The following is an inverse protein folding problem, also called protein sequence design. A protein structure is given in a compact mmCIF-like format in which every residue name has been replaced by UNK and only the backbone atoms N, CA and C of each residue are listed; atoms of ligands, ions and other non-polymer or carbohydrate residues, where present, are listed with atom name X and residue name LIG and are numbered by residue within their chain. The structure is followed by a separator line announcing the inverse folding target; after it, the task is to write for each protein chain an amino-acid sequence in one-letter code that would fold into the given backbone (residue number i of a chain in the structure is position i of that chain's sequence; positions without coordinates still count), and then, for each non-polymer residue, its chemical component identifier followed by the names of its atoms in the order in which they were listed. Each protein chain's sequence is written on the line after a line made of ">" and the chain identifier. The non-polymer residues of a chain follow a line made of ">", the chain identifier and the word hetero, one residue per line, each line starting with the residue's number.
data_IF_944717327371
#
_entry.id   IF_944717327371
#
_cell.length_a   1.000
_cell.length_b   1.000
_cell.length_c   1.000
_cell.angle_alpha   90.00
_cell.angle_beta   90.00
_cell.angle_gamma   90.00
#
_symmetry.space_group_name_H-M   'P 1'
#
loop_
_entity.id
_entity.type
_entity.pdbx_description
1 polymer ?
#
# COMPACT_ATOMS: atom_id res chain seq x y z
N UNK A 1 -15.09 55.91 1.12
CA UNK A 1 -13.80 54.79 1.88
C UNK A 1 -14.42 53.35 2.07
N UNK A 2 -15.89 53.29 1.48
CA UNK A 2 -16.54 51.83 1.34
C UNK A 2 -16.77 50.71 0.19
N UNK A 3 -15.89 51.32 -0.89
CA UNK A 3 -15.91 50.58 -1.81
C UNK A 3 -14.50 49.77 -2.10
N UNK A 4 -13.36 50.50 -1.21
CA UNK A 4 -12.16 49.75 -1.33
C UNK A 4 -12.38 48.15 -0.66
N UNK A 5 -13.62 47.92 0.66
CA UNK A 5 -13.07 47.20 1.35
C UNK A 5 -14.24 46.40 0.42
N UNK A 6 -14.85 46.07 -0.40
CA UNK A 6 -16.00 45.36 -1.60
C UNK A 6 -14.34 44.96 -3.03
N UNK A 7 -13.63 45.03 -2.68
CA UNK A 7 -13.35 44.35 -4.36
C UNK A 7 -11.89 43.96 -3.18
N UNK A 8 -11.65 43.52 -1.57
CA UNK A 8 -10.42 42.78 -1.29
C UNK A 8 -11.70 41.05 -0.86
N UNK A 9 -13.00 40.82 -0.83
CA UNK A 9 -13.36 39.70 -0.60
C UNK A 9 -13.08 39.57 -2.32
N UNK A 10 -12.11 38.97 -2.82
CA UNK A 10 -11.46 38.20 -4.02
C UNK A 10 -11.49 36.73 -3.33
N UNK A 11 -12.34 35.83 -3.78
CA UNK A 11 -12.36 34.66 -3.94
C UNK A 11 -11.31 34.04 -3.40
N UNK A 12 -11.15 33.86 -1.89
CA UNK A 12 -10.47 33.35 -0.83
C UNK A 12 -10.90 31.51 -1.03
N UNK A 13 -10.63 31.00 -2.05
CA UNK A 13 -11.21 29.77 -2.13
C UNK A 13 -10.70 29.06 -0.70
N UNK A 14 -11.82 28.36 -0.57
CA UNK A 14 -11.60 27.82 1.09
C UNK A 14 -11.33 26.60 0.61
N UNK A 15 -11.10 25.61 1.86
CA UNK A 15 -10.84 23.99 1.61
C UNK A 15 -12.22 23.66 1.38
N UNK A 16 -13.92 24.28 1.69
CA UNK A 16 -14.85 23.48 1.34
C UNK A 16 -15.10 23.62 -0.40
N UNK A 17 -14.22 24.73 -1.08
CA UNK A 17 -14.57 24.88 -2.40
C UNK A 17 -13.63 23.68 -3.20
N UNK A 18 -12.52 23.51 -2.41
CA UNK A 18 -11.74 22.30 -3.19
C UNK A 18 -12.36 20.94 -2.59
N UNK A 19 -12.86 20.53 -1.79
CA UNK A 19 -13.40 19.56 -1.07
C UNK A 19 -14.80 19.47 -2.71
N UNK A 20 -15.63 20.65 -2.85
CA UNK A 20 -16.64 20.38 -3.82
C UNK A 20 -15.75 20.03 -5.34
N UNK A 21 -14.87 20.52 -5.21
CA UNK A 21 -14.04 20.53 -6.73
C UNK A 21 -13.66 18.66 -6.88
N UNK A 22 -13.03 18.29 -5.69
CA UNK A 22 -12.69 16.99 -5.40
C UNK A 22 -14.04 15.78 -5.90
N UNK A 23 -15.26 16.09 -5.36
CA UNK A 23 -16.49 15.59 -5.44
C UNK A 23 -17.15 15.79 -6.77
N UNK A 24 -16.80 16.95 -7.46
CA UNK A 24 -17.44 17.59 -8.70
C UNK A 24 -17.57 15.96 -9.66
N UNK A 25 -17.28 15.33 -9.96
CA UNK A 25 -17.42 14.37 -10.86
C UNK A 25 -16.72 15.09 -12.23
N UNK A 26 -15.64 15.92 -12.19
CA UNK A 26 -14.54 16.26 -12.80
C UNK A 26 -13.38 16.02 -12.76
N UNK A 27 -12.78 15.20 -13.38
CA UNK A 27 -11.62 14.30 -13.42
C UNK A 27 -10.23 15.39 -13.32
N UNK A 28 -10.23 16.83 -14.10
CA UNK A 28 -9.36 17.84 -13.98
C UNK A 28 -9.40 18.95 -12.42
N UNK A 29 -10.68 19.39 -12.37
CA UNK A 29 -10.91 19.81 -11.31
C UNK A 29 -10.57 18.70 -9.54
N UNK A 30 -11.10 17.87 -10.02
CA UNK A 30 -10.32 17.04 -8.81
C UNK A 30 -9.10 16.97 -8.88
N UNK A 31 -8.40 16.85 -9.58
CA UNK A 31 -6.93 16.16 -9.69
C UNK A 31 -6.24 17.75 -9.23
N UNK A 32 -6.77 18.80 -9.43
CA UNK A 32 -6.28 20.48 -9.07
C UNK A 32 -6.76 20.27 -7.71
N UNK A 33 -7.56 19.84 -6.98
CA UNK A 33 -7.91 19.70 -5.98
C UNK A 33 -7.06 19.29 -5.02
N UNK A 34 -6.65 17.73 -5.17
CA UNK A 34 -5.35 17.08 -4.39
C UNK A 34 -4.27 17.67 -4.41
N UNK A 35 -3.85 18.91 -5.58
CA UNK A 35 -2.10 19.39 -4.42
C UNK A 35 -3.04 20.44 -3.56
N UNK A 36 -4.04 21.25 -3.98
CA UNK A 36 -4.32 22.01 -2.76
C UNK A 36 -4.91 22.02 -1.20
N UNK A 37 -5.24 20.98 -1.33
CA UNK A 37 -5.56 20.20 -0.29
C UNK A 37 -4.76 19.32 0.88
N UNK A 38 -3.82 19.00 -0.22
CA UNK A 38 -2.50 18.74 0.50
C UNK A 38 -1.54 19.53 0.97
N UNK A 39 -1.46 20.92 0.37
CA UNK A 39 -0.79 22.32 0.70
C UNK A 39 -1.61 22.94 1.72
N UNK A 40 -3.13 23.00 1.71
CA UNK A 40 -3.49 22.92 3.22
C UNK A 40 -3.38 22.46 4.34
N UNK A 41 -3.24 21.36 4.17
CA UNK A 41 -2.40 20.22 4.90
C UNK A 41 -3.56 19.48 6.46
N UNK A 42 -3.28 19.64 7.85
CA UNK A 42 -3.79 19.28 8.51
C UNK A 42 -5.17 19.49 8.80
N UNK A 43 -5.60 20.95 8.56
CA UNK A 43 -7.10 21.49 8.59
C UNK A 43 -8.35 20.27 7.71
N UNK A 44 -7.69 19.75 6.48
CA UNK A 44 -8.30 19.17 6.12
C UNK A 44 -8.72 18.09 5.97
N UNK A 45 -8.12 17.46 7.05
CA UNK A 45 -8.09 15.92 7.35
C UNK A 45 -8.92 15.49 7.75
N UNK A 46 -10.10 16.37 8.88
CA UNK A 46 -11.34 15.61 8.91
C UNK A 46 -12.10 15.20 8.25
N UNK A 47 -12.29 16.29 7.10
CA UNK A 47 -13.05 16.39 6.24
C UNK A 47 -13.15 15.15 5.29
N UNK A 48 -11.59 14.89 5.16
CA UNK A 48 -11.30 13.65 4.08
C UNK A 48 -11.45 12.74 4.98
N UNK A 49 -11.09 12.70 6.09
CA UNK A 49 -11.61 11.21 6.67
C UNK A 49 -13.20 10.89 7.00
N UNK A 50 -13.88 11.68 6.59
CA UNK A 50 -15.72 11.90 6.31
C UNK A 50 -15.86 11.36 5.24
N UNK A 51 -14.99 12.03 4.04
CA UNK A 51 -15.37 11.63 2.65
C UNK A 51 -15.11 9.98 2.38
N UNK A 52 -13.85 9.70 3.20
CA UNK A 52 -13.64 8.30 3.15
C UNK A 52 -14.88 7.15 3.72
N UNK A 53 -16.01 7.82 4.28
CA UNK A 53 -17.38 6.93 4.83
C UNK A 53 -18.35 6.78 3.64
N UNK A 54 -18.17 7.65 2.04
CA UNK A 54 -18.79 7.84 1.18
C UNK A 54 -19.22 6.09 0.75
N UNK A 55 -20.18 6.70 0.16
CA UNK A 55 -20.93 5.34 -0.57
C UNK A 55 -20.17 5.05 -1.43
N UNK A 56 -20.16 6.04 -2.66
CA UNK A 56 -19.49 6.64 -3.71
C UNK A 56 -17.98 5.98 -3.84
N UNK A 57 -17.54 5.32 -4.62
CA UNK A 57 -16.14 4.90 -4.50
C UNK A 57 -15.01 5.47 -5.31
N UNK A 58 -15.77 6.71 -5.78
CA UNK A 58 -15.23 7.43 -6.46
C UNK A 58 -14.58 8.76 -5.53
N UNK A 59 -15.61 9.16 -4.65
CA UNK A 59 -14.92 9.75 -3.53
C UNK A 59 -14.21 9.09 -1.77
N UNK A 60 -14.25 7.91 -2.52
CA UNK A 60 -13.31 7.79 -1.19
C UNK A 60 -12.23 7.50 -1.72
N UNK A 61 -12.11 7.40 -3.12
CA UNK A 61 -10.56 7.27 -4.08
C UNK A 61 -9.98 8.02 -3.58
N UNK A 62 -11.01 9.37 -4.06
CA UNK A 62 -10.54 11.03 -3.89
C UNK A 62 -9.80 11.68 -2.56
N UNK A 63 -10.92 11.14 -1.53
CA UNK A 63 -10.07 11.16 -0.31
C UNK A 63 -8.70 10.55 0.37
N UNK A 64 -8.73 9.11 -0.33
CA UNK A 64 -7.78 8.66 0.11
C UNK A 64 -6.63 9.02 -0.83
N UNK A 65 -6.54 9.42 -1.99
CA UNK A 65 -5.41 10.15 -2.85
C UNK A 65 -4.98 11.23 -2.08
N UNK A 66 -5.64 12.00 -1.53
CA UNK A 66 -4.94 13.77 -0.74
C UNK A 66 -4.78 12.89 0.64
N UNK A 67 -5.15 12.00 1.59
CA UNK A 67 -4.19 11.29 2.28
C UNK A 67 -2.93 10.52 1.97
N UNK A 68 -2.82 9.70 1.22
CA UNK A 68 -1.86 9.21 1.29
C UNK A 68 -0.52 10.30 0.23
N UNK A 69 -1.10 11.34 -0.59
CA UNK A 69 0.45 12.61 -0.68
C UNK A 69 0.28 13.56 0.76
N UNK A 70 -0.53 13.21 1.72
CA UNK A 70 -0.31 14.62 2.72
C UNK A 70 1.00 13.62 3.83
N UNK A 71 1.68 15.11 3.70
CA UNK A 71 3.04 14.77 4.57
C UNK A 71 2.42 14.28 6.86
N UNK A 72 0.96 14.41 6.41
CA UNK A 72 0.14 14.22 8.37
C UNK A 72 -0.65 13.11 7.96
N UNK A 73 -0.45 12.40 6.66
CA UNK A 73 -0.74 10.73 6.86
C UNK A 73 -0.30 9.91 7.48
N UNK A 74 -1.42 9.03 8.20
CA UNK A 74 -1.42 7.89 9.08
C UNK A 74 -1.67 6.51 8.57
N UNK A 75 -0.77 5.77 9.04
CA UNK A 75 -0.95 4.03 8.40
C UNK A 75 -2.60 3.99 8.80
N UNK A 76 -2.83 4.05 9.86
CA UNK A 76 -3.98 4.16 10.13
C UNK A 76 -5.03 4.16 9.46
N UNK A 77 -5.10 5.35 8.73
CA UNK A 77 -6.33 5.77 7.72
C UNK A 77 -6.32 5.32 6.91
N UNK A 78 -5.51 4.37 6.16
CA UNK A 78 -5.25 3.37 4.75
C UNK A 78 -5.80 2.50 4.96
N UNK A 79 -5.00 1.71 5.95
CA UNK A 79 -5.33 0.23 6.35
C UNK A 79 -6.45 -0.25 6.08
N UNK A 80 -7.64 0.03 6.50
CA UNK A 80 -8.79 -0.08 6.54
C UNK A 80 -9.31 -0.50 4.99
N UNK A 81 -8.79 0.10 4.01
CA UNK A 81 -9.00 0.43 2.36
C UNK A 81 -8.20 -0.84 1.82
N UNK A 82 -7.64 -1.17 2.61
CA UNK A 82 -7.35 -2.12 1.89
C UNK A 82 -8.19 -3.55 1.54
N UNK A 83 -9.56 -3.38 1.99
CA UNK A 83 -10.54 -4.62 2.00
C UNK A 83 -11.11 -3.64 1.26
N UNK A 84 -11.71 -2.69 1.05
CA UNK A 84 -12.55 -1.58 0.21
C UNK A 84 -12.89 -2.51 -0.97
N UNK A 85 -14.31 -2.91 -1.32
CA UNK A 85 -15.03 -3.36 -2.32
C UNK A 85 -14.16 -2.93 -4.00
N UNK A 86 -14.04 -1.86 -3.64
CA UNK A 86 -13.47 -1.38 -5.02
C UNK A 86 -12.16 -1.29 -5.31
N UNK A 87 -11.55 -1.70 -6.09
CA UNK A 87 -10.38 -2.25 -6.58
C UNK A 87 -9.67 -0.78 -6.56
N UNK A 88 -10.05 0.29 -7.13
CA UNK A 88 -9.08 1.32 -7.67
C UNK A 88 -8.72 1.79 -5.69
N UNK A 89 -9.86 2.02 -5.30
CA UNK A 89 -9.72 2.23 -3.55
C UNK A 89 -8.52 1.40 -3.03
N UNK A 90 -8.82 0.19 -3.18
CA UNK A 90 -7.45 -0.95 -2.34
C UNK A 90 -6.29 -0.17 -3.07
N UNK A 91 -6.55 -0.14 -4.54
CA UNK A 91 -4.98 0.26 -5.28
C UNK A 91 -4.40 1.56 -4.72
N UNK A 92 -5.36 2.59 -4.89
CA UNK A 92 -4.96 3.97 -3.76
C UNK A 92 -4.29 3.59 -2.37
N UNK A 93 -5.18 3.00 -1.41
CA UNK A 93 -4.12 2.56 -0.23
C UNK A 93 -2.93 1.83 -0.25
N UNK A 94 -2.92 0.82 -1.32
CA UNK A 94 -1.68 0.07 -1.52
C UNK A 94 -0.70 1.12 -1.23
N UNK A 95 -1.20 1.98 -2.60
CA UNK A 95 0.03 2.80 -2.91
C UNK A 95 0.70 3.65 -1.77
N UNK A 96 -0.44 4.37 -1.42
CA UNK A 96 -0.12 4.86 0.36
C UNK A 96 0.91 4.35 1.13
N UNK A 97 0.55 3.35 1.23
CA UNK A 97 1.05 2.35 1.98
C UNK A 97 2.55 2.17 1.52
N UNK A 98 2.78 2.18 0.83
CA UNK A 98 3.81 1.62 -0.17
C UNK A 98 4.96 2.96 -0.12
N UNK A 99 4.30 4.07 -0.33
CA UNK A 99 4.92 5.53 -0.03
C UNK A 99 5.68 5.83 1.18
N UNK A 100 4.76 5.35 2.45
CA UNK A 100 5.08 5.67 3.47
C UNK A 100 5.11 4.00 4.35
N UNK A 101 5.79 3.41 4.21
CA UNK A 101 5.69 1.93 5.28
C UNK A 101 6.02 1.68 6.33
N UNK A 102 4.92 1.67 7.10
CA UNK A 102 4.67 1.39 8.49
C UNK A 102 4.93 0.22 9.34
N UNK A 103 5.72 -0.55 10.42
CA UNK A 103 5.20 -1.47 10.82
C UNK A 103 3.83 -1.92 10.95
N UNK A 104 3.08 -1.30 11.73
CA UNK A 104 1.49 -1.53 12.03
C UNK A 104 0.74 -2.04 11.00
N UNK A 105 1.20 -1.68 9.46
CA UNK A 105 0.63 -2.44 8.25
C UNK A 105 0.61 -3.65 8.08
N UNK A 106 1.90 -4.18 8.52
CA UNK A 106 2.52 -5.64 8.52
C UNK A 106 1.77 -6.77 8.15
N UNK A 107 0.57 -6.83 9.13
CA UNK A 107 -0.10 -7.90 9.31
C UNK A 107 -1.40 -7.76 8.17
N UNK A 108 -2.20 -6.73 7.74
CA UNK A 108 -2.73 -5.83 6.68
C UNK A 108 -2.17 -6.40 5.39
N UNK A 109 -1.16 -5.90 5.28
CA UNK A 109 -0.68 -5.93 4.02
C UNK A 109 0.02 -7.22 3.47
N UNK A 110 0.36 -8.14 4.17
CA UNK A 110 0.76 -9.85 4.10
C UNK A 110 -0.90 -10.62 3.64
N UNK A 111 -2.10 -9.92 4.49
CA UNK A 111 -3.11 -10.33 4.15
C UNK A 111 -3.74 -10.23 2.56
N UNK A 112 -3.54 -9.14 1.91
CA UNK A 112 -3.57 -8.51 0.33
C UNK A 112 -2.67 -9.35 -0.43
N UNK A 113 -1.55 -10.26 -0.19
CA UNK A 113 -0.74 -10.79 -0.97
C UNK A 113 -1.28 -11.60 -1.42
N UNK A 114 -2.85 -11.93 -1.16
CA UNK A 114 -3.66 -13.03 -2.11
C UNK A 114 -5.07 -12.29 -3.10
N UNK A 115 -4.95 -10.35 -2.98
CA UNK A 115 -5.91 -9.90 -3.22
C UNK A 115 -5.91 -10.09 -5.20
N UNK A 116 -6.85 -10.19 -5.75
CA UNK A 116 -7.22 -10.60 -6.87
C UNK A 116 -7.22 -9.62 -7.83
N UNK A 117 -6.44 -8.55 -7.48
CA UNK A 117 -5.73 -7.47 -8.22
C UNK A 117 -4.05 -7.40 -7.94
N UNK A 118 -3.43 -7.80 -9.32
CA UNK A 118 -2.30 -7.53 -9.19
C UNK A 118 -1.49 -6.50 -8.75
N UNK A 119 -2.14 -5.51 -8.79
CA UNK A 119 -1.37 -4.20 -8.54
C UNK A 119 -1.37 -3.66 -6.83
N UNK A 120 -2.39 -4.71 -6.21
CA UNK A 120 -2.64 -4.43 -4.94
C UNK A 120 -1.38 -5.62 -4.26
N UNK A 121 -1.46 -6.55 -4.60
CA UNK A 121 -1.06 -7.29 -4.31
C UNK A 121 0.88 -7.38 -4.25
N UNK A 122 1.01 -6.67 -5.60
CA UNK A 122 2.99 -5.89 -5.86
C UNK A 122 3.14 -4.91 -5.02
N UNK A 123 2.38 -4.01 -5.17
CA UNK A 123 2.41 -2.94 -3.70
C UNK A 123 2.50 -3.22 -2.31
N UNK A 124 1.45 -4.14 -2.16
CA UNK A 124 1.84 -4.67 -0.87
C UNK A 124 3.14 -5.64 -0.46
N UNK A 125 3.71 -6.04 -1.10
CA UNK A 125 4.82 -6.68 -1.45
C UNK A 125 6.23 -5.33 -1.22
N UNK A 126 6.09 -4.35 -2.07
CA UNK A 126 6.78 -3.01 -2.34
C UNK A 126 6.66 -2.71 -0.62
N UNK A 127 5.62 -2.68 -0.50
CA UNK A 127 5.25 -1.79 1.19
C UNK A 127 6.70 -2.60 2.26
N UNK A 128 6.06 -4.01 1.89
CA UNK A 128 6.36 -4.64 3.20
C UNK A 128 8.05 -5.21 2.68
N UNK A 129 8.77 -4.81 1.76
CA UNK A 129 10.11 -4.72 1.38
C UNK A 129 10.49 -3.67 1.61
N UNK A 130 10.03 -2.32 1.86
CA UNK A 130 10.86 -1.31 2.07
C UNK A 130 10.57 -1.42 3.93
N UNK A 131 9.46 -2.04 4.75
CA UNK A 131 9.41 -2.14 5.96
C UNK A 131 10.49 -3.01 6.27
N UNK A 132 10.94 -4.02 5.33
CA UNK A 132 12.42 -4.90 5.72
C UNK A 132 11.85 -5.82 6.62
N UNK A 133 13.00 -5.99 7.71
CA UNK A 133 13.55 -6.96 8.70
C UNK A 133 12.12 -6.98 9.68
N UNK A 134 11.36 -6.22 9.92
CA UNK A 134 9.90 -6.55 10.59
C UNK A 134 9.19 -7.27 10.21
N UNK A 135 9.12 -6.85 8.64
CA UNK A 135 7.79 -8.01 7.83
C UNK A 135 8.27 -9.38 7.80
N UNK A 136 9.64 -9.76 8.93
CA UNK A 136 10.27 -11.40 8.12
C UNK A 136 9.12 -12.18 8.84
N UNK A 137 8.91 -12.11 9.86
CA UNK A 137 8.30 -13.07 10.71
C UNK A 137 6.60 -13.41 10.18
N UNK A 138 6.15 -12.55 9.87
CA UNK A 138 4.73 -12.48 9.15
C UNK A 138 4.78 -13.27 7.75
N UNK A 139 6.13 -13.00 6.55
CA UNK A 139 6.11 -13.46 5.51
C UNK A 139 6.49 -14.97 5.82
N UNK A 140 7.05 -15.59 6.88
CA UNK A 140 7.50 -16.30 6.63
C UNK A 140 6.27 -17.69 7.04
N UNK A 141 5.32 -17.08 8.10
CA UNK A 141 4.07 -17.41 8.31
C UNK A 141 2.95 -17.41 7.36
N UNK A 142 3.43 -16.33 6.08
CA UNK A 142 2.38 -16.54 5.36
C UNK A 142 2.69 -17.78 3.98
N UNK A 143 4.00 -17.73 3.89
CA UNK A 143 4.80 -18.59 2.86
C UNK A 143 4.64 -20.15 3.40
N UNK A 144 4.32 -20.34 4.86
CA UNK A 144 3.68 -21.84 5.33
C UNK A 144 2.22 -22.12 4.92
N UNK A 145 1.79 -21.33 5.40
CA UNK A 145 -0.16 -20.97 5.53
C UNK A 145 -0.49 -20.78 4.80
N UNK A 146 -0.15 -19.56 3.72
CA UNK A 146 -0.94 -18.86 2.87
C UNK A 146 -1.20 -19.47 1.37
N UNK A 147 -2.16 -18.71 0.70
CA UNK A 147 -1.77 -19.39 -0.69
C UNK A 147 -1.27 -19.44 -1.51
N UNK A 148 -1.17 -20.12 -2.72
CA UNK A 148 -0.28 -20.68 -3.38
C UNK A 148 0.35 -18.92 -4.47
N UNK A 149 -0.42 -18.03 -4.88
CA UNK A 149 -0.41 -17.02 -5.46
C UNK A 149 0.30 -15.96 -3.66
N UNK A 150 -0.17 -16.13 -2.94
CA UNK A 150 0.40 -15.26 -1.45
C UNK A 150 1.63 -15.81 -1.13
N UNK A 151 2.22 -17.19 -1.20
CA UNK A 151 3.07 -17.76 -0.67
C UNK A 151 4.32 -17.54 -1.49
N UNK A 152 4.44 -17.23 -2.84
CA UNK A 152 5.27 -16.55 -4.32
C UNK A 152 5.65 -15.35 -3.48
N UNK A 153 4.66 -14.46 -3.81
CA UNK A 153 5.14 -13.34 -3.02
C UNK A 153 5.41 -12.48 -1.90
N UNK A 154 4.94 -13.53 -0.60
CA UNK A 154 5.71 -13.56 0.04
C UNK A 154 7.58 -14.22 0.31
N UNK A 155 7.99 -14.99 -0.43
CA UNK A 155 9.05 -15.37 -1.07
C UNK A 155 10.16 -14.64 -1.92
N UNK A 156 9.00 -13.81 -2.30
CA UNK A 156 9.55 -12.53 -3.38
C UNK A 156 9.92 -11.48 -2.35
N UNK A 157 9.11 -11.27 -1.36
CA UNK A 157 9.90 -10.09 -0.79
C UNK A 157 10.75 -10.74 0.53
N UNK A 158 10.69 -11.71 0.92
CA UNK A 158 12.06 -11.98 1.67
C UNK A 158 13.12 -12.62 0.97
N UNK A 159 12.88 -12.47 -0.40
CA UNK A 159 14.06 -12.83 -1.14
C UNK A 159 15.14 -11.42 -1.27
N UNK A 160 14.10 -10.13 -1.34
CA UNK A 160 14.44 -8.63 -1.43
C UNK A 160 14.89 -8.21 -0.02
N UNK A 161 14.81 -8.83 0.92
CA UNK A 161 14.81 -8.04 2.34
C UNK A 161 15.90 -9.04 2.83
N UNK A 162 16.49 -10.01 1.92
CA UNK A 162 18.00 -10.59 2.51
C UNK A 162 18.10 -10.91 4.15
N UNK A 163 16.61 -11.46 4.74
CA UNK A 163 16.95 -11.67 6.42
C UNK A 163 17.67 -13.24 6.25
N UNK A 164 18.26 -13.68 6.85
CA UNK A 164 18.84 -15.03 7.39
C UNK A 164 17.56 -15.75 7.93
N UNK A 165 16.83 -15.22 9.17
CA UNK A 165 15.70 -16.18 9.70
C UNK A 165 15.25 -16.45 8.38
N UNK A 166 14.76 -16.22 7.07
CA UNK A 166 14.21 -17.30 6.02
C UNK A 166 14.86 -18.22 5.85
N UNK A 167 16.12 -18.25 5.91
CA UNK A 167 16.63 -19.57 5.12
C UNK A 167 15.98 -20.95 5.22
N UNK A 168 15.31 -21.12 6.68
CA UNK A 168 14.91 -22.54 7.40
C UNK A 168 13.05 -22.84 6.32
N UNK A 169 12.99 -21.93 6.07
CA UNK A 169 11.71 -21.37 5.30
C UNK A 169 11.93 -21.35 3.35
N UNK A 170 12.42 -21.32 3.18
CA UNK A 170 13.59 -21.10 1.96
C UNK A 170 13.83 -23.04 1.76
N UNK A 171 14.44 -23.54 2.68
CA UNK A 171 15.04 -24.69 2.57
C UNK A 171 13.98 -25.75 2.51
N UNK A 172 13.20 -25.29 3.35
CA UNK A 172 11.42 -26.44 3.19
C UNK A 172 10.98 -26.17 2.03
N UNK A 173 10.73 -25.18 1.34
CA UNK A 173 10.01 -25.13 0.12
C UNK A 173 10.52 -25.62 -0.76
N UNK A 174 12.12 -25.76 -0.84
CA UNK A 174 12.89 -26.40 -2.13
C UNK A 174 12.39 -28.07 -1.84
N UNK A 175 11.70 -28.60 -1.12
CA UNK A 175 11.10 -30.08 -1.38
C UNK A 175 9.82 -30.00 -1.64
N UNK A 176 9.28 -28.63 -2.16
CA UNK A 176 7.62 -29.43 -2.58
C UNK A 176 7.49 -29.29 -3.95
N UNK A 177 6.82 -29.36 -4.51
CA UNK A 177 6.13 -29.31 -5.88
C UNK A 177 6.35 -28.60 -6.72
N UNK A 178 6.14 -27.23 -6.39
CA UNK A 178 6.46 -26.28 -7.30
C UNK A 178 7.22 -25.91 -7.64
N UNK A 179 7.60 -25.75 -8.49
CA UNK A 179 8.31 -25.40 -10.01
C UNK A 179 8.68 -23.69 -9.50
N UNK A 180 8.00 -22.66 -9.22
CA UNK A 180 8.13 -21.41 -8.96
C UNK A 180 8.32 -21.06 -7.60
N UNK A 181 7.91 -21.86 -6.12
CA UNK A 181 8.08 -21.82 -5.42
C UNK A 181 9.37 -22.32 -4.98
N UNK A 182 10.09 -23.13 -5.68
CA UNK A 182 11.16 -23.71 -5.45
C UNK A 182 12.51 -22.75 -6.24
N UNK A 183 12.11 -22.05 -7.39
CA UNK A 183 12.70 -21.10 -7.82
C UNK A 183 12.56 -20.03 -7.03
N UNK A 184 12.09 -19.41 -6.46
CA UNK A 184 12.31 -18.05 -5.41
C UNK A 184 13.05 -18.29 -4.08
N UNK A 185 12.72 -19.93 -3.37
CA UNK A 185 13.31 -20.29 -2.49
C UNK A 185 15.09 -20.38 -3.14
N UNK A 186 15.08 -20.76 -3.93
CA UNK A 186 16.80 -21.35 -4.63
C UNK A 186 17.13 -19.96 -4.85
N UNK A 187 16.57 -19.04 -5.52
CA UNK A 187 17.33 -17.59 -5.62
C UNK A 187 17.27 -16.79 -4.35
N UNK A 188 16.71 -17.37 -3.10
CA UNK A 188 16.70 -16.23 -1.92
C UNK A 188 18.14 -16.99 -1.31
N UNK A 189 18.51 -17.94 -1.40
CA UNK A 189 19.20 -18.45 -0.71
C UNK A 189 20.28 -18.37 -1.13
N UNK A 190 20.53 -18.36 -2.64
CA UNK A 190 21.56 -17.76 -3.32
C UNK A 190 22.46 -16.31 -2.95
N UNK A 191 21.33 -15.48 -2.65
CA UNK A 191 21.47 -13.94 -2.72
C UNK A 191 21.99 -13.93 -1.19
N UNK A 192 21.44 -14.82 -0.73
CA UNK A 192 21.89 -15.11 1.14
C UNK A 192 23.43 -15.63 1.23
N UNK A 193 24.20 -15.76 -0.08
CA UNK A 193 25.38 -16.84 0.05
C UNK A 193 25.24 -17.65 0.35
N UNK A 194 24.40 -18.63 0.12
CA UNK A 194 24.01 -20.01 -0.08
C UNK A 194 24.28 -20.66 -1.06
N UNK A 195 25.05 -20.93 -1.78
CA UNK A 195 25.81 -22.02 -3.39
C UNK A 195 25.35 -23.08 -3.03
N UNK A 196 23.86 -23.28 -3.28
CA UNK A 196 23.70 -24.79 -3.08
C UNK A 196 23.77 -25.54 -4.44
N UNK A 197 24.93 -26.21 -4.18
CA UNK A 197 24.86 -27.11 -4.84
C UNK A 197 23.80 -28.45 -4.20
N UNK A 198 22.59 -28.52 -5.10
CA UNK A 198 21.73 -29.58 -4.43
C UNK A 198 22.22 -31.07 -5.30
N UNK A 199 22.82 -31.30 -4.32
CA UNK A 199 22.86 -33.24 -4.51
C UNK A 199 21.58 -33.74 -4.32
N UNK A 200 20.37 -34.41 -4.82
CA UNK A 200 19.52 -34.89 -5.03
C UNK A 200 19.98 -36.03 -4.64
N UNK A 201 19.77 -36.48 -3.38
CA UNK A 201 19.72 -38.11 -2.92
C UNK A 201 19.14 -39.19 -3.47
N UNK A 202 19.99 -40.18 -4.11
CA UNK A 202 19.60 -40.93 -4.88
C UNK A 202 18.48 -42.38 -4.44
#
# INVERSE_FOLDING_TARGET
>A
MICLFRLLQNNVTTSQDFLNDLTSGDESRAESAVSALVELGEETIPALLELTKSKDADNRWWALRVLAQSPHSRTEWLVPFLNDPAVDVRQCAALGLSIRPDESAIESLVSVLSDDDTLVSNLAVKALVKIGKAAVPSLIENVKSGSQSARILALRALVEIRDHRAIPVMMQVMNEDSALLQYWAKEGLERLGLDMVYIKPV
#
